data_IF_854135665648
#
_entry.id   IF_854135665648
#
_cell.length_a   1.000
_cell.length_b   1.000
_cell.length_c   1.000
_cell.angle_alpha   90.00
_cell.angle_beta   90.00
_cell.angle_gamma   90.00
#
_symmetry.space_group_name_H-M   'P 1'
#
loop_
_entity.id
_entity.type
_entity.pdbx_description
1 polymer ?
#
# COMPACT_ATOMS: atom_id res chain seq x y z
N UNK A 1 -14.30 -25.91 -7.71
CA UNK A 1 -13.59 -25.88 -6.48
C UNK A 1 -14.96 -24.20 -5.79
N UNK A 2 -15.49 -24.88 -4.55
CA UNK A 2 -16.30 -23.50 -3.64
C UNK A 2 -15.27 -23.47 -2.59
N UNK A 3 -15.05 -22.41 -2.65
CA UNK A 3 -13.63 -21.88 -1.53
C UNK A 3 -14.97 -21.54 -0.42
N UNK A 4 -14.23 -22.20 0.68
CA UNK A 4 -14.56 -22.07 2.19
C UNK A 4 -14.76 -20.24 2.55
N UNK A 5 -15.80 -19.84 2.91
CA UNK A 5 -15.61 -18.71 3.14
C UNK A 5 -15.54 -17.92 4.42
N UNK A 6 -14.59 -19.15 5.29
CA UNK A 6 -14.04 -18.29 6.35
C UNK A 6 -12.62 -18.03 5.52
N UNK A 7 -12.22 -18.44 4.80
CA UNK A 7 -10.68 -17.98 4.08
C UNK A 7 -10.75 -17.03 3.40
N UNK A 8 -11.76 -16.06 2.89
CA UNK A 8 -12.44 -15.15 2.93
C UNK A 8 -11.90 -13.58 3.68
N UNK A 9 -11.70 -13.83 5.25
CA UNK A 9 -11.34 -12.90 6.50
C UNK A 9 -9.84 -12.89 6.82
N UNK A 10 -9.44 -11.77 5.86
CA UNK A 10 -7.75 -11.74 5.96
C UNK A 10 -7.39 -11.24 7.17
N UNK A 11 -8.48 -10.94 8.35
CA UNK A 11 -8.17 -10.63 9.68
C UNK A 11 -8.95 -9.02 10.10
N UNK A 12 -8.78 -8.58 11.13
CA UNK A 12 -9.30 -7.88 12.38
C UNK A 12 -8.49 -6.60 12.01
N UNK A 13 -9.01 -5.45 11.92
CA UNK A 13 -8.50 -3.90 12.37
C UNK A 13 -9.30 -3.33 12.98
N UNK A 14 -8.40 -2.54 14.43
CA UNK A 14 -9.14 -1.53 14.98
C UNK A 14 -8.58 -0.53 14.53
N UNK A 15 -10.11 0.64 13.84
CA UNK A 15 -10.19 1.72 13.66
C UNK A 15 -9.20 2.88 14.57
N UNK A 16 -8.74 3.34 13.13
CA UNK A 16 -7.89 3.85 14.49
C UNK A 16 -7.96 5.48 13.09
N UNK A 17 -7.69 6.63 14.12
CA UNK A 17 -7.45 8.31 13.46
C UNK A 17 -7.48 8.38 12.32
N UNK A 18 -7.89 8.98 11.31
CA UNK A 18 -7.41 9.58 10.08
C UNK A 18 -5.79 10.23 10.10
N UNK A 19 -4.43 10.05 9.90
CA UNK A 19 -3.32 10.88 10.19
C UNK A 19 -3.31 12.11 9.33
N UNK A 20 -4.17 12.25 8.30
CA UNK A 20 -4.59 13.58 7.17
C UNK A 20 -5.37 14.38 8.25
N UNK A 21 -6.29 13.72 8.58
CA UNK A 21 -7.23 14.71 9.62
C UNK A 21 -6.47 15.31 11.01
N UNK A 22 -5.77 14.46 11.36
CA UNK A 22 -4.66 14.99 12.43
C UNK A 22 -3.49 15.44 12.01
N UNK A 23 -3.27 15.79 11.02
CA UNK A 23 -2.00 16.83 10.64
C UNK A 23 -2.35 18.33 10.11
N UNK A 24 -3.97 18.26 10.39
CA UNK A 24 -4.66 19.43 10.02
C UNK A 24 -4.73 20.05 11.59
N UNK A 25 -4.68 19.56 12.60
CA UNK A 25 -4.83 20.14 13.91
C UNK A 25 -3.58 21.07 14.02
N UNK A 26 -3.93 21.86 14.98
CA UNK A 26 -2.50 22.60 15.70
C UNK A 26 -2.08 21.68 16.52
N UNK A 27 -1.58 20.11 16.53
CA UNK A 27 -0.81 19.58 17.54
C UNK A 27 0.57 20.47 18.39
N UNK A 28 0.67 20.52 19.37
CA UNK A 28 2.20 20.93 19.32
C UNK A 28 3.40 19.44 19.83
N UNK A 29 2.62 18.46 19.93
CA UNK A 29 4.09 17.53 19.68
C UNK A 29 2.97 16.17 19.24
N UNK A 30 3.76 15.41 18.68
CA UNK A 30 3.44 14.17 18.11
C UNK A 30 2.54 13.10 18.87
N UNK A 31 1.45 12.55 18.71
CA UNK A 31 0.89 11.71 19.63
C UNK A 31 1.70 10.59 20.02
N UNK A 32 1.90 10.27 21.35
CA UNK A 32 2.22 9.12 22.01
C UNK A 32 2.26 7.74 21.32
N UNK A 33 1.32 7.48 20.50
CA UNK A 33 1.45 6.19 19.84
C UNK A 33 1.62 6.46 18.66
N UNK A 34 2.26 7.29 17.61
CA UNK A 34 3.45 7.46 16.47
C UNK A 34 4.74 7.81 16.96
N UNK A 35 5.28 7.37 18.22
CA UNK A 35 6.32 7.90 18.79
C UNK A 35 7.29 6.28 18.88
N UNK A 36 8.09 6.46 18.12
CA UNK A 36 8.66 5.05 18.37
C UNK A 36 10.22 5.16 19.51
N UNK A 37 9.90 4.07 20.43
CA UNK A 37 11.21 4.24 21.42
C UNK A 37 11.73 3.43 21.37
N UNK A 38 11.68 2.33 20.44
CA UNK A 38 12.26 1.25 20.26
C UNK A 38 13.45 0.92 18.91
N UNK A 39 13.36 1.75 18.14
CA UNK A 39 14.30 2.42 17.00
C UNK A 39 15.68 2.37 17.84
N UNK A 40 16.25 1.51 16.64
CA UNK A 40 18.10 1.59 16.54
C UNK A 40 18.63 3.07 16.15
N UNK A 41 19.12 3.51 17.34
CA UNK A 41 19.84 4.92 16.73
C UNK A 41 20.13 4.98 15.27
N UNK A 42 19.90 6.42 14.28
CA UNK A 42 19.80 6.34 13.08
C UNK A 42 21.05 5.33 12.83
N UNK A 43 21.46 5.06 11.70
CA UNK A 43 22.48 4.01 11.12
C UNK A 43 23.16 5.16 10.65
N UNK A 44 25.09 4.63 11.27
CA UNK A 44 25.80 5.49 11.66
C UNK A 44 25.98 5.91 9.89
N UNK A 45 26.74 7.55 9.87
CA UNK A 45 26.77 7.98 8.25
C UNK A 45 27.75 7.03 7.53
N UNK A 46 27.69 6.31 6.90
CA UNK A 46 28.71 5.34 6.38
C UNK A 46 29.42 6.22 5.54
N UNK A 47 30.83 5.90 5.64
CA UNK A 47 31.90 7.22 4.64
C UNK A 47 32.07 6.69 3.48
N UNK A 48 31.38 5.53 3.26
CA UNK A 48 31.44 4.38 1.28
C UNK A 48 30.01 4.57 1.02
N UNK A 49 30.01 4.96 -0.56
CA UNK A 49 28.78 4.50 -1.13
C UNK A 49 27.84 3.23 -0.86
N UNK A 50 26.61 3.75 -0.46
CA UNK A 50 25.30 2.30 0.01
C UNK A 50 25.36 1.81 -1.33
N UNK A 51 25.64 0.30 -1.18
CA UNK A 51 25.23 -0.76 -2.40
C UNK A 51 23.94 0.21 -3.02
N UNK A 52 23.91 0.34 -4.35
CA UNK A 52 22.54 0.29 -5.19
C UNK A 52 21.69 -0.81 -5.39
N UNK A 53 20.48 -0.20 -5.03
CA UNK A 53 19.58 -1.33 -5.38
C UNK A 53 19.32 -1.69 -6.98
N UNK A 54 19.40 -3.63 -6.92
CA UNK A 54 19.11 -3.73 -8.00
C UNK A 54 18.86 -3.64 -9.08
N UNK A 55 18.58 -3.23 -10.49
CA UNK A 55 17.82 -2.75 -11.20
C UNK A 55 17.89 -4.06 -12.59
N UNK A 56 16.29 -4.18 -12.52
CA UNK A 56 16.36 -5.76 -13.63
C UNK A 56 15.54 -4.85 -14.74
N UNK A 57 15.92 -5.57 -15.90
CA UNK A 57 15.62 -5.17 -17.14
C UNK A 57 14.24 -6.19 -17.88
N UNK A 58 13.13 -6.03 -17.90
CA UNK A 58 11.97 -6.50 -18.26
C UNK A 58 12.31 -7.25 -19.48
N UNK A 59 12.71 -6.56 -20.45
CA UNK A 59 12.89 -6.82 -22.26
C UNK A 59 13.93 -7.84 -21.94
N UNK A 60 14.77 -7.87 -21.11
CA UNK A 60 15.92 -8.67 -21.46
C UNK A 60 16.03 -10.15 -20.45
N UNK A 61 14.61 -10.04 -19.87
CA UNK A 61 14.60 -11.72 -18.64
C UNK A 61 14.89 -12.92 -19.50
N UNK A 62 14.29 -12.79 -20.68
CA UNK A 62 14.53 -13.97 -21.39
C UNK A 62 16.47 -13.88 -21.93
N UNK A 63 17.16 -13.43 -21.87
CA UNK A 63 18.66 -13.79 -21.73
C UNK A 63 19.29 -14.17 -20.09
N UNK A 64 20.19 -14.65 -20.60
CA UNK A 64 20.60 -15.48 -19.50
C UNK A 64 21.39 -14.79 -18.42
N UNK A 65 21.73 -13.87 -18.69
CA UNK A 65 22.45 -13.06 -17.59
C UNK A 65 21.52 -12.30 -17.13
N UNK A 66 20.53 -11.36 -17.27
CA UNK A 66 19.30 -10.79 -16.69
C UNK A 66 18.76 -11.45 -15.45
N UNK A 67 18.38 -12.83 -16.12
CA UNK A 67 17.83 -13.85 -15.56
C UNK A 67 18.44 -14.23 -14.16
N UNK A 68 20.25 -14.53 -14.61
CA UNK A 68 21.19 -14.67 -13.22
C UNK A 68 20.93 -13.73 -12.20
N UNK A 69 21.05 -12.50 -13.27
CA UNK A 69 20.98 -10.94 -12.37
C UNK A 69 19.51 -10.66 -11.13
N UNK A 70 18.45 -11.51 -11.89
CA UNK A 70 17.42 -11.92 -11.12
C UNK A 70 16.97 -12.18 -9.70
N UNK A 71 17.76 -13.30 -10.17
CA UNK A 71 18.14 -14.70 -9.16
C UNK A 71 18.89 -13.68 -8.23
N UNK A 72 20.01 -13.81 -8.48
CA UNK A 72 20.86 -12.86 -7.64
C UNK A 72 20.29 -11.86 -6.35
N UNK A 73 19.37 -11.10 -7.27
CA UNK A 73 19.08 -9.99 -6.85
C UNK A 73 17.64 -10.11 -5.37
N UNK A 74 16.96 -10.85 -5.96
CA UNK A 74 16.17 -11.93 -5.41
C UNK A 74 16.08 -12.76 -3.78
N UNK A 75 17.99 -13.30 -4.07
CA UNK A 75 18.56 -13.79 -2.97
C UNK A 75 18.90 -13.27 -2.30
N UNK A 76 19.87 -12.21 -2.66
CA UNK A 76 21.03 -11.59 -1.97
C UNK A 76 20.29 -9.93 -1.52
N UNK A 77 19.22 -9.72 -1.98
CA UNK A 77 18.21 -8.41 -2.07
C UNK A 77 17.14 -8.71 -1.01
N UNK A 78 16.44 -9.07 -2.09
CA UNK A 78 14.78 -9.60 -1.58
C UNK A 78 14.17 -8.32 -2.18
N UNK A 79 14.20 -7.34 -2.96
CA UNK A 79 13.80 -6.42 -3.45
C UNK A 79 14.77 -6.11 -4.60
N UNK A 80 13.96 -5.11 -5.80
CA UNK A 80 14.82 -4.64 -6.57
C UNK A 80 13.82 -3.75 -7.49
N UNK A 81 14.23 -3.06 -7.96
CA UNK A 81 13.22 -1.77 -9.30
C UNK A 81 13.43 -2.85 -10.79
N UNK A 82 12.01 -2.42 -11.31
CA UNK A 82 11.75 -2.75 -12.57
C UNK A 82 11.91 -1.94 -13.54
N UNK A 83 12.68 -1.87 -14.74
CA UNK A 83 12.40 -1.29 -15.65
C UNK A 83 12.15 -1.74 -17.42
N UNK A 84 11.53 -0.79 -18.09
CA UNK A 84 11.12 -2.01 -19.12
C UNK A 84 9.96 -3.09 -19.06
N UNK A 85 8.89 -2.69 -18.14
CA UNK A 85 8.64 -3.11 -17.54
C UNK A 85 6.92 -3.55 -18.39
N UNK A 86 6.76 -2.82 -19.48
CA UNK A 86 5.80 -3.15 -20.60
C UNK A 86 4.31 -2.16 -20.25
N UNK A 87 4.22 -2.03 -19.24
CA UNK A 87 3.10 -0.96 -18.79
C UNK A 87 3.72 0.67 -19.14
N UNK A 88 2.61 0.95 -19.55
CA UNK A 88 2.64 2.26 -20.41
C UNK A 88 2.57 3.41 -18.65
N UNK A 89 3.58 4.37 -19.04
CA UNK A 89 4.01 5.79 -18.57
C UNK A 89 2.79 6.57 -18.48
N UNK A 90 2.46 6.84 -19.38
CA UNK A 90 0.98 7.34 -19.33
C UNK A 90 -0.71 7.07 -18.23
N UNK A 91 -0.36 5.56 -18.42
CA UNK A 91 -1.61 5.29 -17.30
C UNK A 91 -0.58 5.23 -16.01
N UNK A 92 0.39 5.03 -15.45
CA UNK A 92 1.25 5.06 -14.25
C UNK A 92 0.99 6.42 -13.57
N UNK A 93 1.21 7.55 -14.40
CA UNK A 93 1.04 8.57 -13.81
C UNK A 93 -0.23 8.98 -13.69
N UNK A 94 -1.36 8.55 -14.84
CA UNK A 94 -3.17 8.70 -14.68
C UNK A 94 -2.80 7.80 -13.13
N UNK A 95 -2.50 6.48 -13.01
CA UNK A 95 -2.91 6.05 -11.72
C UNK A 95 -2.48 6.78 -10.36
N UNK A 96 -1.24 7.68 -10.69
CA UNK A 96 -1.14 8.48 -9.89
C UNK A 96 -1.80 10.11 -9.03
N UNK A 97 -2.42 10.57 -9.99
CA UNK A 97 -3.32 11.51 -10.06
C UNK A 97 -4.20 10.78 -9.42
N UNK A 98 -4.78 10.04 -10.13
CA UNK A 98 -6.48 9.64 -9.58
C UNK A 98 -6.05 9.32 -8.26
N UNK A 99 -5.20 8.42 -7.82
CA UNK A 99 -4.71 8.36 -6.33
C UNK A 99 -4.51 9.52 -5.48
N UNK A 100 -3.95 10.29 -5.99
CA UNK A 100 -3.78 11.78 -5.16
C UNK A 100 -5.43 12.31 -4.87
N UNK A 101 -6.03 12.85 -6.58
CA UNK A 101 -7.01 13.13 -5.99
C UNK A 101 -8.33 12.22 -5.01
N UNK A 102 -8.24 11.03 -4.95
CA UNK A 102 -8.87 9.95 -4.06
C UNK A 102 -8.56 10.46 -2.73
N UNK A 103 -7.83 10.71 -2.51
CA UNK A 103 -7.10 10.91 -0.78
C UNK A 103 -7.11 12.76 -0.39
N UNK A 104 -7.02 13.70 -1.84
CA UNK A 104 -7.81 14.66 -1.84
C UNK A 104 -9.04 15.16 -1.57
N UNK A 105 -10.26 13.53 -1.54
CA UNK A 105 -11.35 14.05 -1.41
C UNK A 105 -11.74 14.43 0.24
N UNK A 106 -13.22 15.03 0.36
CA UNK A 106 -13.24 15.21 1.67
C UNK A 106 -13.54 13.89 2.54
N UNK A 107 -13.37 14.08 3.57
CA UNK A 107 -13.53 12.92 4.55
C UNK A 107 -14.31 12.73 4.89
N UNK A 108 -16.04 12.96 4.70
CA UNK A 108 -17.08 12.32 4.23
C UNK A 108 -16.99 11.51 3.18
N UNK A 109 -16.52 11.69 2.15
CA UNK A 109 -16.76 10.87 1.25
C UNK A 109 -16.20 9.63 1.41
N UNK A 110 -14.22 10.17 1.66
CA UNK A 110 -13.61 8.55 1.96
C UNK A 110 -13.81 7.75 3.39
N UNK A 111 -14.92 8.44 4.63
CA UNK A 111 -15.59 7.49 5.04
C UNK A 111 -16.76 6.59 4.83
N UNK A 112 -17.25 6.80 2.94
CA UNK A 112 -17.77 5.75 2.63
C UNK A 112 -17.23 4.54 2.39
N UNK A 113 -15.92 4.42 2.68
CA UNK A 113 -15.25 3.44 1.73
C UNK A 113 -14.18 3.16 3.58
N UNK A 114 -14.36 3.59 4.44
CA UNK A 114 -13.57 3.17 5.57
C UNK A 114 -13.92 1.86 5.95
N UNK A 115 -12.86 0.98 6.98
CA UNK A 115 -12.99 -0.32 6.85
C UNK A 115 -13.92 -0.29 8.17
N UNK A 116 -14.37 -1.47 8.07
CA UNK A 116 -15.52 -2.32 9.25
C UNK A 116 -14.91 -2.46 10.28
N UNK A 117 -15.77 -2.27 11.52
CA UNK A 117 -14.84 -2.92 12.42
C UNK A 117 -14.09 -4.86 12.83
N UNK A 118 -14.00 -5.45 11.61
CA UNK A 118 -14.21 -6.91 11.47
C UNK A 118 -13.14 -6.88 10.19
N UNK A 119 -13.17 -5.68 9.39
CA UNK A 119 -12.28 -6.11 8.05
C UNK A 119 -11.23 -5.39 7.82
N UNK A 120 -9.99 -5.41 7.22
CA UNK A 120 -8.89 -4.86 6.91
C UNK A 120 -9.12 -4.15 5.51
N UNK A 121 -10.44 -4.39 4.89
CA UNK A 121 -10.22 -3.69 3.27
C UNK A 121 -11.01 -2.84 3.28
N UNK A 122 -10.19 -1.20 3.09
CA UNK A 122 -10.97 0.13 2.89
C UNK A 122 -9.68 1.08 3.40
N UNK A 123 -10.54 2.02 3.42
CA UNK A 123 -9.89 3.49 3.94
C UNK A 123 -9.72 3.17 5.60
N UNK A 124 -8.30 3.52 5.70
CA UNK A 124 -7.94 3.20 6.88
C UNK A 124 -6.48 2.55 7.59
N UNK A 125 -6.16 1.93 8.79
CA UNK A 125 -4.89 0.91 8.83
C UNK A 125 -5.37 -0.21 9.23
N UNK A 126 -3.86 -1.33 8.44
CA UNK A 126 -4.35 -2.54 8.56
C UNK A 126 -3.55 -2.58 9.35
N UNK A 127 -4.36 -4.11 10.25
CA UNK A 127 -3.64 -4.79 11.18
C UNK A 127 -3.28 -3.85 12.37
N UNK A 128 -4.18 -2.91 12.98
CA UNK A 128 -4.12 -2.45 14.18
C UNK A 128 -4.98 -3.28 15.55
N UNK A 129 -3.67 -4.52 15.88
CA UNK A 129 -4.40 -5.53 17.20
C UNK A 129 -4.79 -4.81 18.39
N UNK A 130 -4.36 -4.15 18.78
CA UNK A 130 -4.61 -2.99 20.23
C UNK A 130 -4.80 -2.21 20.12
N UNK A 131 -4.97 -1.27 21.56
CA UNK A 131 -5.04 0.38 21.42
C UNK A 131 -3.41 0.81 22.09
N UNK A 132 -2.66 -0.39 22.40
CA UNK A 132 -1.52 0.31 23.01
C UNK A 132 -0.34 -0.33 21.70
N UNK A 133 -0.71 -0.65 20.82
CA UNK A 133 -0.16 -0.49 19.75
C UNK A 133 -0.04 0.13 18.76
N UNK A 134 1.68 0.61 18.61
CA UNK A 134 2.38 1.71 17.76
C UNK A 134 1.76 2.10 16.49
N UNK A 135 1.64 3.04 15.99
CA UNK A 135 1.12 3.44 14.49
C UNK A 135 1.75 4.09 13.73
N UNK A 136 1.12 3.81 12.38
CA UNK A 136 2.42 4.47 11.67
C UNK A 136 1.71 5.63 11.08
N UNK A 137 2.62 6.59 10.77
CA UNK A 137 2.70 8.18 10.66
C UNK A 137 1.54 8.15 8.63
N UNK A 138 0.43 7.48 8.72
CA UNK A 138 0.23 7.51 7.08
C UNK A 138 -1.16 6.71 7.09
N UNK A 139 -2.15 7.11 6.16
CA UNK A 139 -3.40 6.68 5.86
C UNK A 139 -3.36 5.82 4.46
N UNK A 140 -4.03 5.09 4.68
CA UNK A 140 -3.84 3.53 3.89
C UNK A 140 -5.08 3.24 3.06
N UNK A 141 -5.43 3.32 1.71
CA UNK A 141 -6.28 1.90 1.25
C UNK A 141 -6.61 1.20 1.07
N UNK A 142 -7.12 0.13 1.66
CA UNK A 142 -6.56 -1.58 0.35
C UNK A 142 -7.52 -2.07 0.32
N UNK A 143 -7.53 -2.75 -0.39
CA UNK A 143 -8.49 -3.38 -1.75
C UNK A 143 -7.98 -5.08 -1.94
N UNK A 144 -8.75 -6.37 -2.15
CA UNK A 144 -8.73 -7.24 -2.81
C UNK A 144 -8.96 -7.03 -4.67
N UNK A 145 -8.22 -6.79 -5.03
CA UNK A 145 -8.80 -6.86 -6.54
C UNK A 145 -8.91 -7.72 -7.40
N UNK A 146 -8.14 -8.90 -7.43
CA UNK A 146 -8.39 -9.94 -8.10
C UNK A 146 -8.38 -11.68 -6.92
N UNK A 147 -8.98 -12.77 -7.39
CA UNK A 147 -9.92 -12.50 -8.56
C UNK A 147 -11.53 -11.75 -8.08
N UNK A 148 -12.20 -11.52 -9.25
CA UNK A 148 -12.77 -10.27 -9.48
C UNK A 148 -14.36 -10.99 -8.07
N UNK A 149 -14.63 -12.11 -7.36
CA UNK A 149 -15.04 -12.46 -7.02
C UNK A 149 -15.38 -12.09 -5.42
N UNK A 150 -13.71 -12.10 -5.16
CA UNK A 150 -13.19 -11.41 -3.54
C UNK A 150 -13.54 -9.99 -3.64
N UNK A 151 -14.05 -9.48 -4.35
CA UNK A 151 -13.89 -7.50 -3.87
C UNK A 151 -15.34 -7.31 -3.28
N UNK A 152 -14.90 -6.95 -2.42
CA UNK A 152 -16.14 -6.44 -1.52
C UNK A 152 -16.88 -5.16 -1.81
N UNK A 153 -18.84 -5.65 -1.79
CA UNK A 153 -19.55 -5.01 -2.71
C UNK A 153 -19.59 -3.32 -2.33
N UNK A 154 -19.27 -3.62 -0.51
CA UNK A 154 -19.73 -1.84 -0.26
C UNK A 154 -18.64 -1.19 -0.91
N UNK A 155 -17.50 -1.55 -0.99
CA UNK A 155 -16.17 -0.87 -1.39
C UNK A 155 -15.99 -0.80 -3.32
N UNK A 156 -16.03 -1.59 -3.66
CA UNK A 156 -15.59 -1.15 -4.80
C UNK A 156 -16.61 0.05 -5.88
N UNK A 157 -18.36 -0.45 -5.34
CA UNK A 157 -18.90 0.29 -6.58
C UNK A 157 -18.80 1.62 -5.88
N UNK A 158 -18.38 1.91 -4.30
CA UNK A 158 -18.00 3.41 -4.01
C UNK A 158 -16.98 4.54 -4.24
N UNK A 159 -16.13 3.22 -5.07
CA UNK A 159 -14.94 4.41 -5.72
C UNK A 159 -15.11 5.16 -6.98
N UNK A 160 -14.72 6.43 -6.67
CA UNK A 160 -14.30 6.93 -7.79
C UNK A 160 -14.52 6.55 -9.33
N UNK A 161 -15.28 6.74 -9.89
CA UNK A 161 -15.54 5.96 -11.36
C UNK A 161 -14.00 6.14 -12.41
N UNK A 162 -13.22 6.83 -12.37
CA UNK A 162 -11.70 6.75 -12.52
C UNK A 162 -11.02 5.69 -12.12
N UNK A 163 -11.25 5.89 -10.87
CA UNK A 163 -10.27 5.12 -10.39
C UNK A 163 -10.70 3.53 -10.22
N UNK A 164 -11.94 3.12 -10.19
CA UNK A 164 -12.53 1.89 -10.44
C UNK A 164 -12.37 1.47 -11.96
N UNK A 165 -12.31 2.45 -12.60
CA UNK A 165 -12.07 1.63 -13.85
C UNK A 165 -10.79 1.63 -14.19
N UNK A 166 -9.52 2.05 -13.55
CA UNK A 166 -8.12 2.04 -13.55
C UNK A 166 -8.22 0.41 -12.68
N UNK A 167 -8.25 0.36 -11.86
CA UNK A 167 -8.52 -1.23 -11.03
C UNK A 167 -9.22 -2.65 -11.92
N UNK A 168 -9.97 -2.22 -12.62
CA UNK A 168 -10.58 -2.46 -13.42
C UNK A 168 -9.95 -2.98 -14.88
N UNK A 169 -8.97 -2.00 -15.18
CA UNK A 169 -8.22 -2.73 -16.32
C UNK A 169 -6.65 -2.54 -16.36
N UNK A 170 -6.48 -2.76 -15.26
CA UNK A 170 -4.74 -3.24 -14.78
C UNK A 170 -4.97 -5.20 -14.31
N UNK A 171 -5.82 -5.60 -15.03
CA UNK A 171 -5.94 -7.05 -14.94
C UNK A 171 -5.68 -7.87 -16.33
#
# INVERSE_FOLDING_TARGET
MTMNPELAKLGRSLLVPSVQELSKKPLKEVPPRYIRTDEDPPFPSHPNPLPQVPVIDMHKLFSREELEWLHHACKEWGFFQLINHGVSSSLVEKVKMEVQEFFNLPMEEKKKLWQNPDEIEGFGQAFVVSEEQKLNWGDMFYMITLPTYLRKPHLFPNLPSTLRFFISVCQ
#
